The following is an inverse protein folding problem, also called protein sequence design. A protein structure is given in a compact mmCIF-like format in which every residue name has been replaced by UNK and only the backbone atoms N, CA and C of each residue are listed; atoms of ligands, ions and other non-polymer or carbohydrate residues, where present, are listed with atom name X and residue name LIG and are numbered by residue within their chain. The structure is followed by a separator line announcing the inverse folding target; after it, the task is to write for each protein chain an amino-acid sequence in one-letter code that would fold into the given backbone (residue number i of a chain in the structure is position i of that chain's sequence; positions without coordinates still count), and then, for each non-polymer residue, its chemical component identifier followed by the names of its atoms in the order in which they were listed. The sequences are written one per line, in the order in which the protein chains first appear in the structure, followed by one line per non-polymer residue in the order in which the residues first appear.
data_IF_641015630006
#
_entry.id   IF_641015630006
#
_cell.length_a   1.000
_cell.length_b   1.000
_cell.length_c   1.000
_cell.angle_alpha   90.00
_cell.angle_beta   90.00
_cell.angle_gamma   90.00
#
_symmetry.space_group_name_H-M   'P 1'
#
loop_
_entity.id
_entity.type
_entity.pdbx_description
1 polymer ?
#
# COMPACT_ATOMS: atom_id res chain seq x y z
N UNK A 1 36.80 -48.16 -12.45
CA UNK A 1 36.85 -48.00 -10.90
C UNK A 1 35.16 -47.51 -10.46
N UNK A 2 34.68 -48.56 -9.40
CA UNK A 2 34.92 -49.51 -8.32
C UNK A 2 35.02 -48.46 -6.77
N UNK A 3 33.39 -48.39 -6.54
CA UNK A 3 32.73 -48.29 -5.32
C UNK A 3 33.42 -47.54 -4.31
N UNK A 4 32.62 -47.43 -2.83
CA UNK A 4 31.20 -48.02 -2.94
C UNK A 4 30.59 -47.11 -1.44
N UNK A 5 29.38 -46.82 -1.41
CA UNK A 5 28.52 -45.98 -0.09
C UNK A 5 29.07 -47.21 1.15
N UNK A 6 29.14 -46.23 2.30
CA UNK A 6 29.28 -46.71 4.03
C UNK A 6 28.13 -46.57 4.33
N UNK A 7 27.56 -47.22 5.27
CA UNK A 7 26.21 -47.20 6.15
C UNK A 7 26.73 -46.85 7.73
N UNK A 8 25.66 -46.47 8.33
CA UNK A 8 25.30 -46.57 9.43
C UNK A 8 25.75 -46.27 10.72
N UNK A 9 25.39 -45.27 12.01
CA UNK A 9 25.72 -45.61 13.28
C UNK A 9 25.37 -44.23 13.77
N UNK A 10 24.93 -43.74 15.00
CA UNK A 10 23.95 -45.18 16.48
C UNK A 10 22.88 -44.02 16.68
N UNK A 11 22.68 -44.87 17.34
CA UNK A 11 20.72 -44.91 18.40
C UNK A 11 22.04 -44.14 19.82
N UNK A 12 20.75 -42.85 20.54
CA UNK A 12 20.92 -41.93 21.57
C UNK A 12 19.56 -41.57 22.37
N UNK A 13 18.62 -42.78 22.70
CA UNK A 13 17.61 -42.92 23.70
C UNK A 13 18.17 -42.13 25.04
N UNK A 14 17.02 -41.04 25.72
CA UNK A 14 17.18 -40.40 27.11
C UNK A 14 15.76 -40.14 27.35
N UNK A 15 15.63 -40.66 27.43
CA UNK A 15 13.79 -40.96 28.73
C UNK A 15 14.42 -40.17 29.83
N UNK A 16 13.31 -38.89 30.14
CA UNK A 16 13.17 -37.98 31.19
C UNK A 16 11.77 -37.90 31.34
N UNK A 17 11.23 -38.26 32.06
CA UNK A 17 10.10 -38.37 32.68
C UNK A 17 10.14 -36.69 33.71
N UNK A 18 9.23 -36.01 33.81
CA UNK A 18 9.05 -35.01 34.93
C UNK A 18 7.62 -34.90 35.02
N UNK A 19 6.81 -35.67 35.48
CA UNK A 19 5.04 -35.69 36.44
C UNK A 19 4.99 -34.42 37.28
N UNK A 20 3.53 -33.83 37.17
CA UNK A 20 3.27 -33.41 37.85
C UNK A 20 2.97 -31.69 37.94
N UNK A 21 1.64 -30.83 37.20
CA UNK A 21 0.87 -30.77 37.88
C UNK A 21 -0.75 -30.11 37.24
N UNK A 22 -1.86 -30.59 37.53
CA UNK A 22 -2.47 -30.63 36.29
C UNK A 22 -3.65 -29.54 38.15
N UNK A 23 -4.06 -28.65 37.16
CA UNK A 23 -5.36 -27.71 37.53
C UNK A 23 -5.07 -27.20 39.05
N UNK A 24 -5.31 -25.67 39.14
CA UNK A 24 -6.46 -24.72 39.85
C UNK A 24 -6.21 -23.55 39.15
N UNK A 25 -7.10 -22.50 39.43
CA UNK A 25 -7.38 -21.47 39.04
C UNK A 25 -8.25 -21.59 37.55
N UNK A 26 -9.74 -21.83 37.64
CA UNK A 26 -10.61 -20.85 37.21
C UNK A 26 -11.01 -19.91 37.92
N UNK A 27 -10.74 -18.23 37.59
CA UNK A 27 -11.51 -17.46 38.33
C UNK A 27 -11.33 -16.30 36.93
N UNK A 28 -12.59 -15.78 36.44
CA UNK A 28 -13.17 -15.12 35.46
C UNK A 28 -12.28 -14.13 35.21
N UNK A 29 -11.59 -13.83 33.77
CA UNK A 29 -11.92 -12.54 33.27
C UNK A 29 -12.69 -11.94 32.74
N UNK A 30 -12.72 -10.96 33.33
CA UNK A 30 -13.91 -9.53 33.11
C UNK A 30 -13.70 -9.47 31.54
N UNK A 31 -14.93 -9.53 30.24
CA UNK A 31 -14.36 -9.23 29.25
C UNK A 31 -13.79 -8.01 29.18
N UNK A 32 -12.72 -7.65 28.38
CA UNK A 32 -13.08 -5.84 28.21
C UNK A 32 -13.41 -6.27 26.49
N UNK A 33 -14.45 -5.04 26.39
CA UNK A 33 -15.04 -5.00 25.45
C UNK A 33 -14.33 -4.94 24.49
N UNK A 34 -14.31 -6.20 23.24
CA UNK A 34 -14.38 -6.67 21.59
C UNK A 34 -15.45 -5.43 20.83
N UNK A 35 -14.44 -4.18 20.83
CA UNK A 35 -14.71 -3.37 20.09
C UNK A 35 -13.96 -4.11 18.28
N UNK A 36 -14.52 -3.91 17.43
CA UNK A 36 -13.87 -4.94 16.45
C UNK A 36 -12.67 -4.51 16.05
N UNK A 37 -11.98 -5.37 15.16
CA UNK A 37 -10.66 -4.72 15.21
C UNK A 37 -10.30 -4.05 14.81
N UNK A 38 -9.57 -2.72 15.34
CA UNK A 38 -9.53 -1.44 13.97
C UNK A 38 -8.26 -2.43 13.67
N UNK A 39 -8.46 -2.42 12.19
CA UNK A 39 -7.72 -2.39 10.82
C UNK A 39 -6.35 -1.42 11.02
N UNK A 40 -5.18 -1.59 11.36
CA UNK A 40 -3.71 -1.00 10.85
C UNK A 40 -3.57 -0.70 12.76
N UNK A 41 -4.45 -1.35 13.78
CA UNK A 41 -4.03 -0.85 15.05
C UNK A 41 -2.50 -2.00 15.88
N UNK A 42 -1.17 -1.67 15.21
CA UNK A 42 -0.43 -2.57 15.73
C UNK A 42 0.84 -2.12 15.55
N UNK A 43 2.35 -1.88 15.84
CA UNK A 43 3.42 -1.41 15.44
C UNK A 43 3.86 -1.71 13.79
N UNK A 44 4.06 -0.75 13.28
CA UNK A 44 4.66 -0.80 12.20
C UNK A 44 6.18 -0.93 11.85
N UNK A 45 6.84 -1.86 12.28
CA UNK A 45 8.13 -2.32 11.98
C UNK A 45 8.53 -1.97 10.17
N UNK A 46 8.05 -2.04 9.67
CA UNK A 46 8.05 -1.41 8.36
C UNK A 46 8.22 -0.58 7.47
N UNK A 47 7.39 0.72 8.44
CA UNK A 47 7.52 1.78 8.96
C UNK A 47 8.83 2.76 8.02
N UNK A 48 10.08 2.31 9.20
CA UNK A 48 11.49 3.02 8.38
C UNK A 48 11.64 2.82 7.46
N UNK A 49 11.34 1.12 6.65
CA UNK A 49 12.13 0.82 5.60
C UNK A 49 11.55 1.17 4.77
N UNK A 50 10.02 1.36 4.28
CA UNK A 50 9.38 2.32 3.49
C UNK A 50 9.48 3.30 3.34
N UNK A 51 9.91 4.33 4.27
CA UNK A 51 10.01 5.52 4.36
C UNK A 51 11.22 5.50 3.55
N UNK A 52 12.90 5.10 4.32
CA UNK A 52 13.68 4.93 3.29
C UNK A 52 13.94 4.89 2.08
N UNK A 53 13.20 3.60 1.61
CA UNK A 53 13.18 3.78 0.02
C UNK A 53 12.51 5.25 -0.68
N UNK A 54 11.17 5.52 0.12
CA UNK A 54 10.87 7.05 -0.28
C UNK A 54 11.87 8.15 -0.21
N UNK A 55 12.21 8.39 0.61
CA UNK A 55 13.56 9.25 0.59
C UNK A 55 14.76 9.00 -0.37
N UNK A 56 14.97 8.06 -0.58
CA UNK A 56 15.97 7.55 -1.58
C UNK A 56 15.53 7.71 -3.00
N UNK A 57 14.43 7.72 -3.20
CA UNK A 57 13.76 8.07 -4.65
C UNK A 57 13.26 9.69 -5.07
N UNK A 58 12.92 10.40 -3.60
CA UNK A 58 12.94 11.88 -3.47
C UNK A 58 14.49 12.63 -3.49
N UNK A 59 15.67 11.47 -3.38
CA UNK A 59 16.92 12.12 -3.41
C UNK A 59 17.48 12.37 -5.19
N UNK A 60 17.01 11.02 -5.79
CA UNK A 60 16.81 10.50 -7.37
C UNK A 60 15.83 10.97 -8.04
N UNK A 61 15.05 12.26 -8.02
CA UNK A 61 14.14 12.44 -8.93
C UNK A 61 14.41 12.88 -10.13
N UNK A 62 15.72 12.99 -10.43
CA UNK A 62 16.13 13.58 -11.83
C UNK A 62 16.37 12.57 -12.20
N UNK A 63 16.51 11.29 -11.93
CA UNK A 63 17.00 10.30 -12.57
C UNK A 63 15.65 9.24 -13.10
N UNK A 64 14.50 10.07 -12.74
CA UNK A 64 12.72 9.09 -12.46
C UNK A 64 12.28 9.70 -14.29
N UNK A 65 11.81 8.82 -14.27
CA UNK A 65 10.31 9.53 -15.72
C UNK A 65 9.08 8.57 -14.97
N UNK A 66 8.37 9.95 -15.57
CA UNK A 66 7.14 8.90 -14.80
C UNK A 66 6.10 10.02 -16.27
N UNK A 67 5.20 9.20 -16.95
CA UNK A 67 4.07 9.39 -17.68
C UNK A 67 2.67 8.96 -17.16
N UNK A 68 1.43 10.10 -17.52
CA UNK A 68 0.06 10.27 -16.23
C UNK A 68 -0.48 9.91 -17.54
N UNK A 69 -1.39 9.32 -17.92
CA UNK A 69 -2.50 8.50 -18.24
C UNK A 69 -3.91 8.83 -17.82
N UNK A 70 -4.71 10.03 -18.00
CA UNK A 70 -6.19 9.99 -17.31
C UNK A 70 -6.87 8.94 -17.35
N UNK A 71 -8.36 8.21 -17.06
CA UNK A 71 -8.72 7.39 -17.74
C UNK A 71 -10.15 7.89 -17.14
N UNK A 72 -11.45 7.57 -17.75
CA UNK A 72 -12.54 7.42 -17.57
C UNK A 72 -12.91 6.99 -15.64
N UNK A 73 -12.40 5.98 -15.70
CA UNK A 73 -12.44 5.13 -14.16
C UNK A 73 -11.22 5.09 -13.50
N UNK A 74 -10.13 6.34 -13.77
CA UNK A 74 -8.90 6.47 -12.90
C UNK A 74 -7.45 6.88 -13.85
N UNK A 75 -6.63 6.05 -13.18
CA UNK A 75 -5.51 6.74 -13.79
C UNK A 75 -4.68 5.54 -14.30
N UNK A 76 -3.99 5.43 -15.45
CA UNK A 76 -2.47 4.79 -15.82
C UNK A 76 -1.57 5.79 -15.52
N UNK A 77 -0.85 4.94 -15.22
CA UNK A 77 1.12 5.79 -14.77
C UNK A 77 2.31 4.89 -15.29
N UNK A 78 2.79 5.27 -15.75
CA UNK A 78 4.93 4.52 -15.83
C UNK A 78 5.31 5.57 -15.49
N UNK A 79 6.40 4.47 -14.67
CA UNK A 79 7.65 5.23 -14.07
C UNK A 79 8.29 4.24 -14.05
N UNK A 80 9.80 4.69 -14.73
CA UNK A 80 10.60 4.30 -15.01
C UNK A 80 11.99 5.16 -15.06
N UNK A 81 13.38 4.44 -14.39
CA UNK A 81 14.67 5.10 -15.22
C UNK A 81 15.47 4.40 -15.49
N UNK A 82 16.61 4.59 -15.88
CA UNK A 82 17.84 4.34 -17.04
C UNK A 82 18.40 3.53 -15.82
N UNK A 83 18.51 4.35 -14.61
CA UNK A 83 19.75 3.17 -13.91
C UNK A 83 18.62 2.07 -12.85
N UNK A 84 19.50 0.50 -13.00
CA UNK A 84 19.19 -0.24 -12.33
C UNK A 84 18.69 -0.37 -11.02
N UNK A 85 19.27 0.11 -10.54
CA UNK A 85 19.10 0.83 -8.38
C UNK A 85 17.97 1.65 -8.50
N UNK A 86 17.81 2.48 -9.31
CA UNK A 86 16.58 3.37 -9.44
C UNK A 86 15.26 2.58 -9.67
N UNK A 87 15.56 2.07 -10.42
CA UNK A 87 14.23 0.80 -10.92
C UNK A 87 14.13 -0.03 -10.03
N UNK A 88 15.25 -0.62 -9.52
CA UNK A 88 14.66 -1.40 -8.16
C UNK A 88 14.63 -1.39 -7.23
N UNK A 89 14.21 0.18 -6.81
CA UNK A 89 13.51 1.39 -5.45
C UNK A 89 12.15 1.74 -6.26
N UNK A 90 11.69 2.22 -7.22
CA UNK A 90 10.60 2.39 -7.80
C UNK A 90 9.90 1.10 -7.89
N UNK A 91 10.37 -0.08 -8.26
CA UNK A 91 9.04 -1.13 -8.10
C UNK A 91 8.93 -1.68 -6.49
N UNK A 92 10.26 -1.46 -5.66
CA UNK A 92 9.94 -1.67 -4.14
C UNK A 92 8.80 -1.11 -3.63
N UNK A 93 9.45 0.22 -4.02
CA UNK A 93 8.56 1.43 -3.55
C UNK A 93 6.73 1.07 -3.83
N UNK A 94 6.50 1.03 -4.85
CA UNK A 94 5.12 0.73 -5.51
C UNK A 94 4.48 -0.53 -4.80
N UNK A 95 5.44 -1.62 -4.64
CA UNK A 95 4.65 -2.68 -4.46
C UNK A 95 4.34 -2.66 -2.47
N UNK A 96 5.33 -1.83 -1.67
CA UNK A 96 5.21 -1.28 -0.32
C UNK A 96 3.94 -0.42 -0.63
N UNK A 97 3.49 0.30 -1.13
CA UNK A 97 2.18 1.24 -1.04
C UNK A 97 0.82 0.46 -1.25
N UNK A 98 0.94 -0.36 -2.40
CA UNK A 98 0.11 -1.20 -2.30
C UNK A 98 -0.26 -1.79 -1.66
N UNK A 99 0.63 -2.63 -0.65
CA UNK A 99 0.79 -3.38 0.47
C UNK A 99 0.08 -2.55 1.30
N UNK A 100 0.22 -1.06 1.79
CA UNK A 100 -0.24 -0.42 2.69
C UNK A 100 -1.42 -0.25 2.66
N UNK A 101 -2.10 0.08 0.77
CA UNK A 101 -3.69 0.56 1.05
C UNK A 101 -4.41 -0.55 1.82
N UNK A 102 -3.64 -1.53 0.97
CA UNK A 102 -4.37 -3.26 1.61
C UNK A 102 -4.81 -3.57 3.13
N UNK A 103 -3.47 -2.88 4.00
CA UNK A 103 -3.45 -2.89 5.36
C UNK A 103 -3.84 -1.34 6.17
N UNK A 104 -4.51 -0.87 5.58
CA UNK A 104 -4.43 0.63 5.97
C UNK A 104 -3.69 1.25 6.91
N UNK A 105 -2.39 1.16 5.63
CA UNK A 105 -1.17 1.65 6.80
C UNK A 105 -0.08 2.91 6.17
N UNK A 106 -0.93 4.30 6.03
CA UNK A 106 -0.24 5.47 5.52
C UNK A 106 1.02 5.90 5.90
N UNK A 107 2.03 6.15 5.08
CA UNK A 107 3.30 6.85 5.56
C UNK A 107 2.73 8.27 5.17
N UNK A 108 2.24 8.85 4.98
CA UNK A 108 2.24 10.20 4.36
C UNK A 108 0.24 10.74 5.34
N UNK A 109 0.03 10.53 6.14
CA UNK A 109 -1.08 10.78 7.02
C UNK A 109 -1.02 12.12 7.00
N UNK A 110 -0.64 13.02 7.26
CA UNK A 110 -0.39 14.17 7.11
C UNK A 110 -0.42 15.24 5.81
N UNK A 111 -0.42 14.43 4.97
CA UNK A 111 -0.94 15.44 3.50
C UNK A 111 -2.46 14.97 3.41
N UNK A 112 -3.56 16.21 3.34
CA UNK A 112 -4.68 16.05 3.10
C UNK A 112 -5.23 15.02 2.02
N UNK A 113 -4.62 15.03 1.13
CA UNK A 113 -4.79 14.66 -0.67
C UNK A 113 -4.63 13.05 -0.03
N UNK A 114 -3.79 12.27 0.49
CA UNK A 114 -3.14 11.31 0.91
C UNK A 114 -4.15 10.75 1.85
N UNK A 115 -4.52 11.11 3.32
CA UNK A 115 -5.36 11.03 3.89
C UNK A 115 -6.72 10.45 3.61
N UNK A 116 -7.23 11.51 2.70
CA UNK A 116 -8.75 11.58 1.97
C UNK A 116 -8.80 9.87 1.20
N UNK A 117 -7.23 9.88 0.22
CA UNK A 117 -7.32 8.55 -0.13
C UNK A 117 -7.57 7.14 0.47
N UNK A 118 -6.31 7.31 1.47
CA UNK A 118 -6.23 6.01 2.59
C UNK A 118 -7.66 5.55 3.28
N UNK A 119 -8.99 6.69 3.51
CA UNK A 119 -10.21 6.43 3.67
C UNK A 119 -11.36 5.89 2.72
N UNK A 120 -10.67 5.88 1.13
CA UNK A 120 -11.58 5.24 0.12
C UNK A 120 -10.82 3.96 -0.29
N UNK A 121 -9.85 3.83 0.58
CA UNK A 121 -8.92 2.38 -0.01
C UNK A 121 -9.48 1.32 -0.61
N UNK A 122 -10.80 0.72 0.17
CA UNK A 122 -11.52 -0.24 -0.59
C UNK A 122 -12.18 -0.19 -1.36
N UNK A 123 -12.51 1.19 -1.68
CA UNK A 123 -12.82 1.66 -3.02
C UNK A 123 -11.99 1.49 -4.77
N UNK A 124 -10.88 1.46 -4.28
CA UNK A 124 -9.46 1.43 -5.48
C UNK A 124 -9.52 0.09 -5.65
N UNK A 125 -9.23 -0.05 -6.99
CA UNK A 125 -8.39 -1.44 -7.47
C UNK A 125 -7.30 -1.02 -7.92
N UNK A 126 -6.46 -1.67 -7.67
CA UNK A 126 -5.17 -1.48 -8.20
C UNK A 126 -4.58 -2.88 -9.00
N UNK A 127 -3.80 -2.23 -10.25
CA UNK A 127 -3.05 -3.34 -11.13
C UNK A 127 -1.70 -3.18 -11.46
N UNK A 128 -0.68 -4.01 -10.97
CA UNK A 128 0.70 -3.25 -11.67
C UNK A 128 1.64 -4.26 -12.19
N UNK A 129 2.23 -3.88 -13.62
CA UNK A 129 3.02 -4.33 -14.12
C UNK A 129 4.51 -4.09 -14.25
N UNK A 130 5.27 -4.90 -13.90
CA UNK A 130 7.09 -4.56 -13.87
C UNK A 130 7.41 -4.18 -15.37
N UNK A 131 8.06 -3.36 -15.63
CA UNK A 131 8.95 -3.41 -16.85
C UNK A 131 10.40 -3.26 -16.33
N UNK A 132 11.35 -3.60 -17.75
CA UNK A 132 12.28 -3.75 -17.18
C UNK A 132 13.53 -2.71 -16.65
N UNK A 133 12.39 -1.39 -16.83
CA UNK A 133 13.01 -0.02 -16.89
C UNK A 133 12.38 0.69 -15.16
N UNK A 134 10.85 0.08 -14.73
CA UNK A 134 10.51 0.65 -13.66
C UNK A 134 8.93 -0.35 -13.15
N UNK A 135 7.74 0.17 -13.70
CA UNK A 135 7.06 -0.38 -13.45
C UNK A 135 5.55 0.87 -13.48
N UNK A 136 4.57 -0.12 -14.37
CA UNK A 136 3.27 0.14 -15.07
C UNK A 136 2.16 -0.07 -13.96
N UNK A 137 1.41 1.07 -13.64
CA UNK A 137 0.42 1.03 -12.64
C UNK A 137 -0.76 1.44 -12.78
N UNK A 138 -1.98 0.56 -13.39
CA UNK A 138 -3.61 1.13 -13.43
C UNK A 138 -4.13 0.86 -11.64
N UNK A 139 -4.43 2.58 -11.56
CA UNK A 139 -5.47 2.53 -10.89
C UNK A 139 -7.50 2.69 -10.88
N UNK A 140 -7.87 2.46 -10.48
CA UNK A 140 -9.22 2.28 -10.83
C UNK A 140 -10.09 2.28 -9.80
N UNK A 141 -11.57 2.81 -9.80
CA UNK A 141 -12.68 2.99 -8.94
C UNK A 141 -14.50 3.22 -10.38
N UNK A 142 -14.96 2.56 -9.20
CA UNK A 142 -16.78 2.91 -9.72
C UNK A 142 -16.98 4.40 -8.75
N UNK A 143 -16.44 4.90 -8.17
CA UNK A 143 -16.53 6.41 -7.89
C UNK A 143 -16.36 7.33 -8.26
N UNK A 144 -16.72 8.15 -9.09
CA UNK A 144 -16.23 9.54 -9.41
C UNK A 144 -15.61 10.06 -8.64
N UNK A 145 -15.80 10.39 -7.13
CA UNK A 145 -14.75 11.13 -6.65
C UNK A 145 -13.60 10.37 -6.21
N UNK A 146 -13.38 9.10 -6.42
CA UNK A 146 -11.92 8.70 -6.10
C UNK A 146 -11.36 8.45 -7.67
N UNK A 147 -11.97 8.67 -8.44
CA UNK A 147 -11.27 8.43 -10.13
C UNK A 147 -10.67 9.57 -9.72
N UNK A 148 -11.27 11.37 -9.22
CA UNK A 148 -10.56 12.47 -9.20
C UNK A 148 -9.49 12.28 -7.92
N UNK A 149 -9.43 11.77 -7.21
CA UNK A 149 -8.73 11.55 -6.30
C UNK A 149 -7.16 11.24 -6.41
N UNK A 150 -7.64 10.05 -7.30
CA UNK A 150 -6.78 8.97 -7.68
C UNK A 150 -6.17 9.85 -9.26
N UNK A 151 -6.56 10.85 -10.04
CA UNK A 151 -6.25 11.71 -10.77
C UNK A 151 -4.93 12.37 -9.91
N UNK A 152 -5.55 13.62 -9.13
CA UNK A 152 -4.66 14.44 -8.29
C UNK A 152 -3.35 13.72 -7.81
N UNK A 153 -3.74 12.78 -7.09
CA UNK A 153 -2.79 11.55 -6.54
C UNK A 153 -1.71 11.56 -7.75
N UNK A 154 -1.59 11.17 -8.98
CA UNK A 154 -1.19 11.12 -10.02
C UNK A 154 -0.17 12.12 -10.26
N UNK A 155 -0.89 13.57 -10.29
CA UNK A 155 -0.26 14.81 -10.42
C UNK A 155 0.55 15.04 -9.00
N UNK A 156 0.44 14.86 -7.83
CA UNK A 156 1.50 15.19 -7.01
C UNK A 156 2.22 14.10 -6.70
N UNK A 157 2.10 13.01 -7.05
CA UNK A 157 3.46 11.65 -7.56
C UNK A 157 4.69 12.23 -8.88
N UNK A 158 3.74 12.69 -9.40
CA UNK A 158 4.60 13.57 -10.41
C UNK A 158 5.05 14.94 -10.24
N UNK A 159 4.60 14.95 -9.13
CA UNK A 159 5.22 16.60 -8.93
C UNK A 159 6.57 15.99 -8.05
N UNK A 160 6.34 15.36 -7.17
CA UNK A 160 7.45 14.86 -6.70
C UNK A 160 8.82 14.07 -7.05
N UNK A 161 8.42 13.77 -8.76
CA UNK A 161 9.30 13.43 -9.65
C UNK A 161 10.04 14.70 -9.62
N UNK A 162 9.43 15.64 -10.34
CA UNK A 162 10.12 17.16 -10.76
C UNK A 162 11.00 17.56 -9.56
N UNK A 163 10.24 17.34 -8.16
CA UNK A 163 10.92 18.43 -7.27
C UNK A 163 11.71 17.94 -6.12
N UNK A 164 11.75 16.66 -6.14
CA UNK A 164 12.18 15.55 -5.20
C UNK A 164 11.33 16.30 -3.34
N UNK A 165 12.47 16.47 -2.78
CA UNK A 165 12.42 16.81 -1.50
C UNK A 165 11.83 18.22 -0.99
N UNK A 166 11.45 19.19 -1.96
CA UNK A 166 11.13 20.22 -1.84
C UNK A 166 9.45 20.45 -1.86
N UNK A 167 8.87 19.49 -2.94
CA UNK A 167 7.36 19.01 -3.29
C UNK A 167 7.14 18.17 -1.87
N UNK A 168 7.74 17.02 -1.40
CA UNK A 168 7.50 15.99 -0.27
C UNK A 168 7.18 16.91 0.52
N UNK A 169 7.85 17.91 0.85
CA UNK A 169 7.78 19.09 2.50
C UNK A 169 6.51 19.35 2.55
N UNK A 170 5.25 19.48 1.27
CA UNK A 170 3.93 20.20 1.08
C UNK A 170 3.07 19.17 1.73
N UNK A 171 1.75 19.84 1.34
CA UNK A 171 0.89 19.39 1.42
C UNK A 171 -0.36 19.81 0.53
N UNK A 172 -1.06 18.89 0.25
CA UNK A 172 -1.72 18.86 -1.29
C UNK A 172 -3.25 19.08 -0.90
N UNK A 173 -4.44 19.51 -1.75
CA UNK A 173 -5.78 20.00 -1.25
C UNK A 173 -6.36 18.09 -1.86
N UNK A 174 -7.18 18.44 -1.31
CA UNK A 174 -8.09 17.29 -1.80
C UNK A 174 -9.05 18.71 -2.85
N UNK A 175 -9.52 17.37 -3.76
CA UNK A 175 -9.86 18.02 -5.00
C UNK A 175 -11.80 18.02 -4.71
N UNK A 176 -12.59 19.30 -4.85
CA UNK A 176 -13.68 19.53 -4.47
C UNK A 176 -14.45 18.13 -5.17
N UNK A 177 -15.23 17.59 -4.11
CA UNK A 177 -16.35 16.51 -4.20
C UNK A 177 -17.00 17.25 -5.17
N UNK A 178 -17.49 16.22 -6.89
CA UNK A 178 -18.39 16.97 -8.27
C UNK A 178 -19.53 17.29 -7.54
N UNK A 179 -20.26 18.19 -7.96
CA UNK A 179 -21.74 18.87 -7.62
C UNK A 179 -22.23 17.63 -8.14
N UNK A 180 -23.35 17.07 -7.19
CA UNK A 180 -24.72 16.48 -7.27
C UNK A 180 -25.99 16.86 -8.81
N UNK A 181 -25.29 16.55 -9.49
CA UNK A 181 -26.40 16.03 -10.83
C UNK A 181 -27.65 16.76 -10.25
N UNK A 182 -28.43 17.70 -9.98
CA UNK A 182 -29.77 17.21 -9.29
C UNK A 182 -30.50 16.31 -10.03
N UNK A 183 -31.13 15.24 -9.67
CA UNK A 183 -32.13 14.54 -9.87
C UNK A 183 -33.29 15.31 -10.58
N UNK A 184 -33.01 14.57 -11.99
CA UNK A 184 -34.40 15.02 -12.93
C UNK A 184 -35.39 14.34 -12.62
N UNK A 185 -36.41 14.69 -11.51
CA UNK A 185 -37.56 14.73 -11.12
C UNK A 185 -37.89 13.76 -12.50
N UNK A 186 -39.05 12.28 -12.77
CA UNK A 186 -39.64 12.11 -13.79
C UNK A 186 -40.52 12.88 -14.33
N UNK A 187 -41.01 12.79 -15.44
CA UNK A 187 -41.86 13.89 -16.07
C UNK A 187 -43.21 13.52 -15.36
N UNK A 188 -43.93 15.01 -14.99
CA UNK A 188 -45.05 14.76 -14.53
C UNK A 188 -46.44 14.18 -15.46
N UNK A 189 -46.85 12.83 -15.19
CA UNK A 189 -48.12 12.81 -15.77
C UNK A 189 -49.33 13.25 -15.51
N UNK A 190 -49.93 14.10 -16.14
CA UNK A 190 -50.75 15.47 -16.31
C UNK A 190 -52.16 14.22 -16.67
N UNK A 191 -53.11 14.06 -15.75
CA UNK A 191 -54.57 13.33 -16.00
C UNK A 191 -54.89 12.99 -16.91
#
# INVERSE_FOLDING_TARGET
MNRPRFMLATVGVALALCLATVSLWAQGGRGFGQGPPRRGGGPDAQFPADREVFQYLLSHHDDIRRTVTNRDDGVETLTESDDPQVTAKIQQHVAAMYRRVEEDRPIRRRDPLFDELFRHADAIEMEMEKTDKGIKVTETSADPQVVRLLQEHAKVVSSFVRNGHAEARKSHAVPPSAPTRPTTAPPATTP
#
